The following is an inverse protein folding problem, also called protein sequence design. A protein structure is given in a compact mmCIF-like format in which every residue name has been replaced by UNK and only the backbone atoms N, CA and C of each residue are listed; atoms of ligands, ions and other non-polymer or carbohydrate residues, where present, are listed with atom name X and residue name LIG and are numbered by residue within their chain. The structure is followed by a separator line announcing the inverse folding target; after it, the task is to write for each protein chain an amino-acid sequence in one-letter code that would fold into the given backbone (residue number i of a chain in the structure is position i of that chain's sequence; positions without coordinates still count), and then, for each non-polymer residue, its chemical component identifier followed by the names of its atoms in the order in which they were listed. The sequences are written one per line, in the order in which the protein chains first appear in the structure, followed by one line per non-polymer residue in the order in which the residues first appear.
data_IF_053537951837
#
_entry.id   IF_053537951837
#
_cell.length_a   1.000
_cell.length_b   1.000
_cell.length_c   1.000
_cell.angle_alpha   90.00
_cell.angle_beta   90.00
_cell.angle_gamma   90.00
#
_symmetry.space_group_name_H-M   'P 1'
#
loop_
_entity.id
_entity.type
_entity.pdbx_description
1 polymer ?
#
# COMPACT_ATOMS: atom_id res chain seq x y z
N UNK A 1 25.55 -24.68 -0.28
CA UNK A 1 25.11 -24.08 1.27
C UNK A 1 23.93 -24.91 0.96
N UNK A 2 23.40 -25.62 2.00
CA UNK A 2 22.44 -26.24 2.21
C UNK A 2 21.11 -24.74 2.54
N UNK A 3 20.32 -24.86 1.57
CA UNK A 3 19.27 -23.48 1.48
C UNK A 3 18.19 -24.46 2.83
N UNK A 4 17.98 -23.39 4.44
CA UNK A 4 17.20 -24.57 5.62
C UNK A 4 16.28 -23.12 5.80
N UNK A 5 14.84 -23.70 4.85
CA UNK A 5 13.91 -22.65 5.20
C UNK A 5 13.06 -22.21 6.35
N UNK A 6 13.59 -22.88 7.65
CA UNK A 6 13.42 -22.41 8.67
C UNK A 6 13.98 -21.55 9.42
N UNK A 7 15.29 -21.52 9.32
CA UNK A 7 16.25 -20.60 9.81
C UNK A 7 16.07 -19.18 8.70
N UNK A 8 15.67 -18.83 7.35
CA UNK A 8 15.07 -17.88 6.55
C UNK A 8 14.10 -17.54 7.17
N UNK A 9 12.96 -17.84 7.61
CA UNK A 9 11.50 -17.88 7.94
C UNK A 9 11.89 -17.23 9.33
N UNK A 10 12.71 -17.76 10.55
CA UNK A 10 13.43 -17.11 11.82
C UNK A 10 13.76 -15.80 11.55
N UNK A 11 14.82 -15.51 10.74
CA UNK A 11 15.21 -14.19 10.44
C UNK A 11 14.70 -13.42 9.92
N UNK A 12 13.56 -13.77 9.09
CA UNK A 12 12.53 -12.88 8.49
C UNK A 12 11.35 -12.35 9.46
N UNK A 13 10.83 -13.15 10.68
CA UNK A 13 10.10 -12.91 11.74
C UNK A 13 10.65 -12.07 12.39
N UNK A 14 12.30 -11.95 13.07
CA UNK A 14 13.36 -11.01 13.86
C UNK A 14 12.51 -9.74 12.57
N UNK A 15 13.28 -9.65 11.47
CA UNK A 15 12.55 -8.21 10.75
C UNK A 15 11.04 -7.92 11.22
N UNK A 16 10.12 -8.79 11.03
CA UNK A 16 8.74 -8.39 10.80
C UNK A 16 8.34 -8.07 11.87
N UNK A 17 9.04 -8.63 13.71
CA UNK A 17 9.15 -8.27 14.78
C UNK A 17 9.46 -6.63 15.40
N UNK A 18 11.00 -6.53 14.90
CA UNK A 18 11.01 -5.05 15.02
C UNK A 18 10.16 -4.14 13.96
N UNK A 19 9.57 -4.36 13.45
CA UNK A 19 8.57 -3.55 12.95
C UNK A 19 7.60 -3.39 13.30
N UNK A 20 6.89 -4.64 13.91
CA UNK A 20 5.85 -4.39 14.76
C UNK A 20 6.52 -4.18 16.57
N UNK A 21 7.35 -4.17 16.99
CA UNK A 21 7.49 -3.46 18.22
C UNK A 21 7.74 -1.80 17.85
N UNK A 22 8.19 -1.70 17.34
CA UNK A 22 8.02 0.06 16.73
C UNK A 22 6.35 0.16 16.31
N UNK A 23 5.53 -0.88 16.24
CA UNK A 23 4.14 -0.38 16.11
C UNK A 23 3.47 -0.24 17.63
N UNK A 24 3.92 -1.12 18.40
CA UNK A 24 3.25 -0.81 19.62
C UNK A 24 2.93 0.50 20.71
N UNK A 25 4.18 1.38 20.65
CA UNK A 25 3.88 2.44 20.98
C UNK A 25 2.12 3.42 20.78
N UNK A 26 1.17 3.44 21.30
CA UNK A 26 -0.06 3.98 20.94
C UNK A 26 0.35 5.41 20.40
N UNK A 27 0.97 6.21 20.26
CA UNK A 27 1.17 7.14 19.58
C UNK A 27 1.11 6.70 18.06
N UNK A 28 2.38 5.43 17.64
CA UNK A 28 2.47 5.21 16.20
C UNK A 28 1.75 3.96 16.13
N UNK A 29 0.81 3.72 16.62
CA UNK A 29 -0.86 3.01 15.89
C UNK A 29 -1.71 4.19 15.38
N UNK A 30 -1.77 5.15 16.18
CA UNK A 30 -3.05 6.57 16.20
C UNK A 30 -2.40 6.88 14.44
N UNK A 31 -0.68 6.98 14.75
CA UNK A 31 -0.08 7.55 13.75
C UNK A 31 -0.28 6.98 12.39
N UNK A 32 -0.37 5.51 12.37
CA UNK A 32 -0.59 4.27 11.30
C UNK A 32 -1.74 4.50 10.69
N UNK A 33 -2.86 4.32 11.68
CA UNK A 33 -3.80 4.70 11.49
C UNK A 33 -4.44 5.74 10.60
N UNK A 34 -3.82 6.76 10.63
CA UNK A 34 -4.24 8.16 10.20
C UNK A 34 -3.52 8.30 8.74
N UNK A 35 -2.47 7.36 8.87
CA UNK A 35 -1.63 7.39 7.42
C UNK A 35 -1.94 6.68 6.29
N UNK A 36 -2.82 5.37 7.20
CA UNK A 36 -4.09 4.81 5.97
C UNK A 36 -4.90 5.64 5.65
N UNK A 37 -5.52 6.35 6.35
CA UNK A 37 -6.97 7.03 6.00
C UNK A 37 -6.51 8.26 5.06
N UNK A 38 -5.08 8.75 5.29
CA UNK A 38 -4.50 9.51 4.45
C UNK A 38 -4.44 9.54 2.86
N UNK A 39 -3.87 7.92 2.98
CA UNK A 39 -4.01 7.34 1.66
C UNK A 39 -4.44 7.02 0.75
N UNK A 40 -5.40 6.52 1.48
CA UNK A 40 -7.01 6.15 1.09
C UNK A 40 -8.05 7.66 0.45
N UNK A 41 -7.50 8.70 1.46
CA UNK A 41 -8.08 9.93 0.60
C UNK A 41 -7.18 10.21 0.02
N UNK A 42 -5.93 10.21 -0.47
CA UNK A 42 -5.10 11.00 -1.82
C UNK A 42 -5.82 9.74 -2.96
N UNK A 43 -5.98 8.08 -2.37
CA UNK A 43 -6.29 7.84 -4.01
C UNK A 43 -8.10 7.93 -4.33
N UNK A 44 -8.70 8.00 -3.30
CA UNK A 44 -10.21 8.38 -3.69
C UNK A 44 -10.10 9.84 -4.47
N UNK A 45 -9.31 10.59 -4.04
CA UNK A 45 -8.98 12.24 -4.86
C UNK A 45 -9.15 12.09 -6.10
N UNK A 46 -7.55 11.04 -6.10
CA UNK A 46 -7.43 10.53 -7.75
C UNK A 46 -8.25 10.28 -8.50
N UNK A 47 -9.25 9.40 -8.18
CA UNK A 47 -10.12 8.33 -8.41
C UNK A 47 -11.52 9.45 -9.21
N UNK A 48 -11.65 10.50 -8.51
CA UNK A 48 -12.31 10.90 -8.78
C UNK A 48 -11.81 12.17 -9.75
N UNK A 49 -10.63 12.85 -9.88
CA UNK A 49 -9.91 13.75 -10.51
C UNK A 49 -10.08 12.66 -12.04
N UNK A 50 -9.30 11.31 -11.90
CA UNK A 50 -10.08 10.31 -13.12
C UNK A 50 -10.81 9.97 -13.70
N UNK A 51 -12.12 9.83 -12.88
CA UNK A 51 -13.24 10.24 -13.35
C UNK A 51 -13.90 11.31 -14.45
N UNK A 52 -13.30 12.60 -13.64
CA UNK A 52 -13.44 14.23 -14.59
C UNK A 52 -12.63 14.01 -15.55
N UNK A 53 -11.49 14.10 -15.94
CA UNK A 53 -10.55 13.75 -16.90
C UNK A 53 -11.56 12.71 -18.13
N UNK A 54 -11.68 10.91 -17.47
CA UNK A 54 -12.64 10.64 -18.76
C UNK A 54 -13.94 11.19 -19.18
N UNK A 55 -14.91 11.94 -18.40
CA UNK A 55 -15.79 12.40 -19.32
C UNK A 55 -15.43 13.69 -19.93
N UNK A 56 -14.31 14.63 -19.85
CA UNK A 56 -13.58 15.47 -20.51
C UNK A 56 -13.06 15.08 -21.60
N UNK A 57 -12.49 14.08 -22.08
CA UNK A 57 -11.76 13.23 -23.05
C UNK A 57 -12.81 12.19 -23.82
N UNK A 58 -13.62 12.34 -23.19
CA UNK A 58 -14.86 11.26 -23.63
C UNK A 58 -15.75 11.70 -25.20
N UNK A 59 -15.43 13.32 -25.59
CA UNK A 59 -16.11 13.39 -26.80
C UNK A 59 -14.89 12.71 -28.06
N UNK A 60 -13.49 12.33 -27.92
CA UNK A 60 -12.50 12.21 -28.95
C UNK A 60 -12.54 11.25 -29.36
N UNK A 61 -12.73 10.80 -30.74
CA UNK A 61 -12.80 9.72 -31.64
C UNK A 61 -11.90 8.97 -31.37
N UNK A 62 -10.59 9.33 -31.25
CA UNK A 62 -9.65 8.40 -31.28
C UNK A 62 -9.06 7.52 -30.00
N UNK A 63 -9.74 8.63 -28.84
CA UNK A 63 -10.31 7.99 -27.42
C UNK A 63 -10.81 7.00 -27.14
N UNK A 64 -11.97 7.44 -27.71
CA UNK A 64 -13.36 6.19 -27.65
C UNK A 64 -12.62 4.66 -28.24
N UNK A 65 -12.13 4.55 -29.93
CA UNK A 65 -11.99 3.60 -30.14
C UNK A 65 -10.43 3.24 -30.41
N UNK A 66 -9.56 3.60 -29.61
CA UNK A 66 -8.01 3.22 -29.46
C UNK A 66 -8.07 2.98 -27.98
N UNK A 67 -7.84 4.21 -26.99
CA UNK A 67 -7.38 4.48 -25.92
C UNK A 67 -8.40 4.12 -24.22
N UNK A 68 -9.82 4.00 -24.50
CA UNK A 68 -10.15 4.05 -23.53
C UNK A 68 -10.58 2.66 -22.61
N UNK A 69 -10.37 1.69 -24.08
CA UNK A 69 -10.96 0.32 -23.14
C UNK A 69 -9.01 -0.22 -23.03
N UNK A 70 -8.13 0.26 -22.85
CA UNK A 70 -6.68 -0.15 -22.18
C UNK A 70 -7.08 0.53 -20.96
N UNK A 71 -6.97 1.98 -21.13
CA UNK A 71 -6.75 2.95 -20.17
C UNK A 71 -7.55 2.97 -19.02
N UNK A 72 -8.89 2.58 -18.89
CA UNK A 72 -9.50 2.35 -18.13
C UNK A 72 -9.49 0.81 -17.17
N UNK A 73 -9.51 0.03 -18.25
CA UNK A 73 -9.05 -1.32 -17.43
C UNK A 73 -7.45 -1.40 -16.71
N UNK A 74 -6.70 -0.96 -17.14
CA UNK A 74 -5.61 -0.66 -16.85
C UNK A 74 -5.89 0.05 -15.11
N UNK A 75 -6.34 1.27 -15.63
CA UNK A 75 -6.65 2.16 -14.09
C UNK A 75 -7.30 1.22 -13.44
N UNK A 76 -8.49 0.69 -13.89
CA UNK A 76 -9.18 -0.01 -12.64
C UNK A 76 -8.52 -1.04 -11.57
N UNK A 77 -7.28 -1.80 -12.68
CA UNK A 77 -7.00 -2.65 -11.85
C UNK A 77 -5.32 -2.27 -10.89
N UNK A 78 -4.84 -1.04 -11.09
CA UNK A 78 -4.00 -0.78 -10.62
C UNK A 78 -5.13 0.50 -9.42
N UNK A 79 -5.72 0.86 -9.29
CA UNK A 79 -6.86 1.82 -8.23
C UNK A 79 -7.10 0.35 -7.35
N UNK A 80 -7.34 -0.90 -7.58
CA UNK A 80 -7.48 -2.38 -7.04
C UNK A 80 -6.45 -2.35 -6.46
N UNK A 81 -5.16 -2.53 -6.79
CA UNK A 81 -4.28 -3.39 -6.38
C UNK A 81 -3.96 -2.04 -5.22
N UNK A 82 -3.53 -0.94 -5.66
CA UNK A 82 -3.36 -0.13 -4.62
C UNK A 82 -4.00 0.20 -3.52
N UNK A 83 -5.63 0.07 -3.62
CA UNK A 83 -6.77 -0.34 -2.01
C UNK A 83 -5.97 -0.84 -1.53
N UNK A 84 -5.53 -2.89 -2.30
CA UNK A 84 -5.07 -3.52 -1.19
C UNK A 84 -4.17 -3.67 -0.70
N UNK A 85 -2.89 -2.79 -1.41
CA UNK A 85 -1.44 -2.69 -0.91
C UNK A 85 -1.57 -1.76 0.79
N UNK A 86 -2.56 -0.61 0.29
CA UNK A 86 -2.79 0.21 1.76
C UNK A 86 -3.44 -0.66 2.81
N UNK A 87 -4.65 -1.18 2.16
CA UNK A 87 -5.62 -1.83 3.51
C UNK A 87 -4.85 -3.03 4.28
N UNK A 88 -3.95 -3.88 3.52
CA UNK A 88 -4.22 -5.20 3.88
C UNK A 88 -2.80 -5.19 4.94
N UNK A 89 -3.29 -5.67 5.83
CA UNK A 89 -2.13 -5.74 7.17
C UNK A 89 -2.14 -7.95 7.11
N UNK A 90 -1.18 -8.25 6.88
CA UNK A 90 -1.05 -9.61 7.61
C UNK A 90 -1.04 -10.31 8.89
N UNK A 91 -1.60 -10.76 9.46
CA UNK A 91 -1.43 -11.68 10.35
C UNK A 91 -0.53 -12.15 10.99
N UNK A 92 0.20 -12.77 11.65
CA UNK A 92 1.17 -13.54 11.87
C UNK A 92 0.74 -15.28 11.55
N UNK A 93 -0.34 -15.47 11.91
CA UNK A 93 -1.35 -17.00 11.65
C UNK A 93 -1.59 -16.87 10.07
N UNK A 94 -1.58 -15.89 9.58
CA UNK A 94 -1.95 -15.74 8.08
C UNK A 94 -0.71 -15.83 7.60
N UNK A 95 0.32 -15.51 7.68
CA UNK A 95 1.72 -15.47 7.25
C UNK A 95 2.36 -17.09 7.07
N UNK A 96 2.12 -17.53 8.57
CA UNK A 96 2.46 -18.55 8.72
C UNK A 96 1.79 -20.10 7.69
N UNK A 97 0.60 -20.07 7.02
CA UNK A 97 -0.27 -20.80 5.83
C UNK A 97 0.40 -20.11 4.77
N UNK A 98 1.38 -19.49 4.56
CA UNK A 98 1.37 -19.27 2.96
C UNK A 98 2.50 -19.87 2.62
N UNK A 99 2.65 -20.66 1.50
CA UNK A 99 3.77 -20.91 0.75
C UNK A 99 5.03 -19.95 0.55
N UNK A 100 5.93 -20.89 0.79
CA UNK A 100 7.55 -19.76 0.97
C UNK A 100 8.05 -19.07 0.31
N UNK A 101 7.29 -19.70 -1.50
CA UNK A 101 7.56 -18.38 -3.02
C UNK A 101 6.30 -17.41 -2.46
N UNK A 102 5.76 -17.42 -1.82
CA UNK A 102 4.42 -16.35 -2.07
C UNK A 102 4.69 -15.37 -0.63
N UNK A 103 5.52 -15.50 0.52
CA UNK A 103 5.90 -14.88 1.21
C UNK A 103 6.94 -13.97 1.05
N UNK A 104 7.86 -14.40 0.29
CA UNK A 104 8.65 -13.31 -0.06
C UNK A 104 8.09 -11.96 -1.20
N UNK A 105 6.98 -12.51 -1.68
CA UNK A 105 6.01 -11.04 -2.06
C UNK A 105 5.06 -10.39 -1.43
N UNK A 106 5.13 -11.38 -0.43
CA UNK A 106 4.10 -10.25 0.71
C UNK A 106 4.92 -9.61 1.76
N UNK A 107 6.49 -10.07 1.98
CA UNK A 107 6.73 -8.84 2.36
C UNK A 107 7.67 -8.16 1.54
N UNK A 108 7.92 -7.63 0.15
CA UNK A 108 8.14 -6.75 -0.97
C UNK A 108 6.97 -5.68 -0.78
N UNK A 109 5.81 -6.75 -0.60
CA UNK A 109 4.57 -5.86 -1.03
C UNK A 109 4.15 -4.90 0.59
N UNK A 110 4.54 -5.84 1.63
CA UNK A 110 4.47 -4.69 2.87
C UNK A 110 5.66 -3.94 3.18
N UNK A 111 6.77 -4.20 2.75
CA UNK A 111 7.98 -2.95 2.65
C UNK A 111 7.14 -1.46 1.83
N UNK A 112 6.89 -2.06 0.45
CA UNK A 112 5.96 -0.82 -0.31
C UNK A 112 5.34 -0.09 0.42
N UNK A 113 4.20 -0.91 1.45
CA UNK A 113 3.17 -0.34 1.74
C UNK A 113 3.84 0.52 3.05
N UNK A 114 5.24 0.13 4.01
CA UNK A 114 5.35 0.97 5.12
C UNK A 114 6.12 1.90 4.64
N UNK A 115 6.69 2.00 3.46
CA UNK A 115 7.68 3.18 2.81
C UNK A 115 6.35 4.33 2.35
N UNK A 116 5.59 3.53 1.79
CA UNK A 116 4.13 4.58 1.53
C UNK A 116 3.37 5.33 2.42
N UNK A 117 3.28 4.37 3.70
CA UNK A 117 2.55 5.21 4.44
C UNK A 117 3.84 6.08 5.09
N UNK A 118 4.42 6.22 5.74
CA UNK A 118 6.15 6.87 6.00
C UNK A 118 5.89 8.42 5.15
N UNK A 119 6.12 7.94 4.34
CA UNK A 119 5.97 9.34 2.96
C UNK A 119 4.68 10.16 3.13
N UNK A 120 3.77 9.57 3.53
CA UNK A 120 2.06 9.88 4.13
C UNK A 120 2.38 10.81 5.11
N UNK A 121 2.91 10.22 5.97
CA UNK A 121 2.96 10.46 7.32
C UNK A 121 3.79 12.02 7.52
N UNK A 122 5.44 11.57 6.56
CA UNK A 122 5.85 13.26 6.64
C UNK A 122 5.46 14.01 5.74
N UNK A 123 4.73 14.07 4.72
CA UNK A 123 3.44 14.94 4.32
C UNK A 123 2.89 15.74 4.97
N UNK A 124 2.31 14.85 5.64
CA UNK A 124 0.52 15.98 6.68
C UNK A 124 0.69 15.39 8.17
N UNK A 125 1.46 14.54 8.89
CA UNK A 125 1.70 14.56 9.91
C UNK A 125 2.73 15.29 10.75
N UNK A 126 4.29 15.25 10.19
CA UNK A 126 5.40 15.67 10.50
C UNK A 126 4.78 17.19 10.55
N UNK A 127 4.59 18.26 9.50
CA UNK A 127 4.34 19.49 9.75
C UNK A 127 3.46 19.77 11.20
N UNK A 128 2.71 19.37 11.61
CA UNK A 128 1.67 19.47 12.39
C UNK A 128 1.84 19.89 14.34
N UNK A 129 3.75 19.88 14.05
CA UNK A 129 4.38 19.93 15.05
C UNK A 129 5.31 21.37 14.98
N UNK A 130 5.04 22.03 14.42
CA UNK A 130 5.64 23.41 14.08
C UNK A 130 5.09 24.74 14.59
N UNK A 131 3.87 24.49 14.99
CA UNK A 131 2.98 25.81 15.43
C UNK A 131 2.09 25.14 17.03
N UNK A 132 3.29 24.82 17.59
CA UNK A 132 2.73 24.58 19.52
C UNK A 132 3.77 25.70 20.36
#
# INVERSE_FOLDING_TARGET
MSYDPQQEKQKIYEVLSQFQEHEQQMEKRKYLKMSITLALDELEEFEQLYRRFLKEVGHLVVYQEIIKDPLVRNMENLLRDLRFLIEKNYTKEELEQVPSDVYQQIIQSQKQRAELLKKIARKYLMHSFHEE
#
